data_IF_837973817921
#
_entry.id   IF_837973817921
#
_cell.length_a   1.000
_cell.length_b   1.000
_cell.length_c   1.000
_cell.angle_alpha   90.00
_cell.angle_beta   90.00
_cell.angle_gamma   90.00
#
_symmetry.space_group_name_H-M   'P 1'
#
loop_
_entity.id
_entity.type
_entity.pdbx_description
1 polymer ?
#
# COMPACT_ATOMS: atom_id res chain seq x y z
N UNK A 1 13.66 12.62 8.80
CA UNK A 1 13.90 11.72 9.74
C UNK A 1 15.07 12.16 10.77
N UNK A 2 16.40 12.87 9.88
CA UNK A 2 17.30 12.62 10.80
C UNK A 2 16.98 13.83 12.58
N UNK A 3 16.46 14.26 12.06
CA UNK A 3 15.58 15.51 13.62
C UNK A 3 15.08 14.64 14.07
N UNK A 4 14.50 13.55 14.03
CA UNK A 4 13.13 12.95 14.80
C UNK A 4 14.22 11.80 15.13
N UNK A 5 15.24 11.52 14.55
CA UNK A 5 16.25 10.43 15.25
C UNK A 5 17.31 11.09 16.35
N UNK A 6 17.31 12.44 15.94
CA UNK A 6 18.07 12.99 17.40
C UNK A 6 17.31 13.21 18.24
N UNK A 7 15.99 13.79 18.35
CA UNK A 7 15.37 14.38 19.79
C UNK A 7 14.75 12.68 20.20
N UNK A 8 14.26 11.64 19.57
CA UNK A 8 13.79 10.23 20.21
C UNK A 8 14.90 9.20 20.48
N UNK A 9 15.80 9.16 19.58
CA UNK A 9 17.08 8.41 19.60
C UNK A 9 16.17 6.54 19.36
N UNK A 10 16.45 5.76 20.37
CA UNK A 10 15.80 4.56 20.70
C UNK A 10 14.08 4.34 21.13
N UNK A 11 13.80 5.60 21.51
CA UNK A 11 12.46 5.80 21.88
C UNK A 11 11.97 6.36 21.07
N UNK A 12 12.27 6.77 19.58
CA UNK A 12 11.31 6.55 18.48
C UNK A 12 9.79 5.76 18.38
N UNK A 13 8.93 6.05 18.45
CA UNK A 13 7.65 5.28 18.09
C UNK A 13 7.43 5.17 16.74
N UNK A 14 6.97 3.92 16.59
CA UNK A 14 6.99 3.82 15.22
C UNK A 14 5.78 4.71 14.27
N UNK A 15 4.77 5.07 14.88
CA UNK A 15 3.73 5.83 14.15
C UNK A 15 4.32 7.34 14.84
N UNK A 16 5.12 8.26 13.78
CA UNK A 16 5.29 9.44 13.84
C UNK A 16 4.84 10.33 14.93
N UNK A 17 3.25 10.16 14.59
CA UNK A 17 2.17 10.87 15.72
C UNK A 17 1.87 10.88 17.03
N UNK A 18 2.73 9.43 17.56
CA UNK A 18 2.64 8.97 18.91
C UNK A 18 3.45 9.69 19.62
N UNK A 19 4.83 10.83 19.23
CA UNK A 19 5.51 11.46 19.17
C UNK A 19 5.20 12.67 20.06
N UNK A 20 4.30 12.71 19.98
CA UNK A 20 3.49 13.93 20.75
C UNK A 20 3.26 13.78 21.99
N UNK A 21 2.78 12.44 22.27
CA UNK A 21 2.43 12.14 23.96
C UNK A 21 3.95 12.06 24.65
N UNK A 22 4.75 12.63 23.72
CA UNK A 22 6.42 12.34 24.96
C UNK A 22 6.50 13.97 25.09
N UNK A 23 5.81 14.90 24.29
CA UNK A 23 6.21 16.03 23.91
C UNK A 23 5.05 17.06 24.65
N UNK A 24 4.06 16.27 24.81
CA UNK A 24 2.74 17.60 25.59
C UNK A 24 1.71 16.51 26.02
N UNK A 25 2.31 15.50 26.82
CA UNK A 25 1.64 14.26 27.21
C UNK A 25 0.22 13.86 27.00
N UNK A 26 -1.19 13.85 28.07
CA UNK A 26 -2.22 13.39 27.61
C UNK A 26 -2.86 14.37 26.32
N UNK A 27 -2.63 15.24 26.18
CA UNK A 27 -3.43 15.86 24.68
C UNK A 27 -2.37 15.50 23.32
N UNK A 28 -1.15 15.45 23.82
CA UNK A 28 -0.26 14.82 22.73
C UNK A 28 -0.71 13.57 22.43
N UNK A 29 -1.12 12.62 23.77
CA UNK A 29 -1.54 11.37 23.07
C UNK A 29 -3.07 11.29 22.45
N UNK A 30 -3.85 11.68 22.66
CA UNK A 30 -5.01 12.21 22.29
C UNK A 30 -4.95 12.53 20.68
N UNK A 31 -4.46 13.81 20.30
CA UNK A 31 -4.02 14.23 18.94
C UNK A 31 -3.45 13.24 18.36
N UNK A 32 -2.33 12.80 18.96
CA UNK A 32 -1.20 12.06 18.20
C UNK A 32 -2.13 10.61 17.61
N UNK A 33 -3.11 9.71 18.40
CA UNK A 33 -3.95 9.00 17.89
C UNK A 33 -5.02 9.02 16.83
N UNK A 34 -5.88 10.66 17.17
CA UNK A 34 -7.02 10.83 16.27
C UNK A 34 -6.46 10.90 14.93
N UNK A 35 -5.25 11.72 14.60
CA UNK A 35 -4.38 12.33 13.30
C UNK A 35 -4.05 10.99 12.62
N UNK A 36 -3.80 9.86 13.01
CA UNK A 36 -3.62 8.73 11.75
C UNK A 36 -4.57 8.07 11.95
N UNK A 37 -5.49 7.86 12.76
CA UNK A 37 -7.00 7.13 12.46
C UNK A 37 -7.61 8.03 11.31
N UNK A 38 -7.96 8.94 11.41
CA UNK A 38 -8.71 10.21 10.04
C UNK A 38 -7.57 9.78 8.80
N UNK A 39 -6.42 9.70 8.45
CA UNK A 39 -5.62 10.04 7.65
C UNK A 39 -5.40 8.65 7.14
N UNK A 40 -5.52 7.27 8.07
CA UNK A 40 -5.28 5.90 7.59
C UNK A 40 -6.90 5.72 6.75
N UNK A 41 -8.11 5.98 7.42
CA UNK A 41 -9.54 5.66 7.18
C UNK A 41 -9.77 6.71 5.74
N UNK A 42 -9.76 7.53 5.87
CA UNK A 42 -9.72 8.55 3.99
C UNK A 42 -8.96 7.95 2.94
N UNK A 43 -7.53 7.56 3.41
CA UNK A 43 -6.94 6.82 2.19
C UNK A 43 -7.09 5.10 1.95
N UNK A 44 -8.28 4.54 3.23
CA UNK A 44 -8.30 3.38 2.93
C UNK A 44 -9.77 3.30 1.94
N UNK A 45 -10.48 4.35 1.88
CA UNK A 45 -11.75 4.82 1.54
C UNK A 45 -11.39 5.05 -0.13
N UNK A 46 -10.28 5.55 -0.52
CA UNK A 46 -9.76 5.92 -1.62
C UNK A 46 -9.31 5.03 -2.26
N UNK A 47 -8.14 3.93 -1.81
CA UNK A 47 -7.42 2.57 -1.97
C UNK A 47 -8.09 1.59 -2.18
N UNK A 48 -9.01 1.30 -1.12
CA UNK A 48 -10.55 0.63 -1.07
C UNK A 48 -10.88 0.43 -2.19
N UNK A 49 -11.21 0.96 -2.48
CA UNK A 49 -12.37 1.73 -4.05
C UNK A 49 -11.89 1.25 -4.98
N UNK A 50 -10.60 1.96 -4.97
CA UNK A 50 -9.88 1.92 -6.49
C UNK A 50 -9.85 0.45 -6.65
N UNK A 51 -8.61 -0.34 -5.32
CA UNK A 51 -9.03 -1.56 -5.83
C UNK A 51 -10.35 -1.99 -5.87
N UNK A 52 -11.18 -2.48 -5.53
CA UNK A 52 -12.55 -2.77 -5.88
C UNK A 52 -12.86 -2.67 -7.62
N UNK A 53 -12.74 -1.66 -8.10
CA UNK A 53 -12.65 -0.97 -9.02
C UNK A 53 -11.73 -1.85 -10.07
N UNK A 54 -10.70 -1.69 -9.82
CA UNK A 54 -9.55 -2.56 -10.58
C UNK A 54 -10.41 -4.41 -10.64
N UNK A 55 -10.86 -4.77 -9.42
CA UNK A 55 -11.05 -5.82 -9.71
C UNK A 55 -12.55 -6.38 -10.18
N UNK A 56 -13.74 -5.44 -10.08
CA UNK A 56 -14.63 -5.56 -11.23
C UNK A 56 -14.01 -5.61 -12.14
N UNK A 57 -13.32 -4.31 -13.04
CA UNK A 57 -13.09 -4.38 -14.67
C UNK A 57 -11.76 -5.03 -15.20
N UNK A 58 -11.25 -5.51 -14.13
CA UNK A 58 -9.86 -6.30 -14.75
C UNK A 58 -10.02 -7.90 -14.58
N UNK A 59 -10.42 -8.18 -13.62
CA UNK A 59 -10.71 -9.40 -13.25
C UNK A 59 -12.81 -10.02 -13.34
N UNK A 60 -13.59 -8.91 -14.08
CA UNK A 60 -14.67 -9.23 -13.83
C UNK A 60 -15.43 -9.50 -12.74
N UNK A 61 -14.42 -9.40 -11.80
CA UNK A 61 -15.44 -10.28 -10.45
C UNK A 61 -17.04 -9.98 -10.31
N UNK A 62 -17.78 -10.40 -9.53
CA UNK A 62 -18.81 -9.57 -8.86
C UNK A 62 -18.77 -8.93 -7.88
N UNK A 63 -18.96 -7.40 -7.48
CA UNK A 63 -18.90 -6.75 -6.58
C UNK A 63 -18.79 -6.80 -4.75
N UNK A 64 -19.41 -8.06 -4.93
CA UNK A 64 -19.41 -8.50 -3.15
C UNK A 64 -18.24 -9.50 -3.45
N UNK A 65 -17.51 -10.78 -4.13
CA UNK A 65 -16.47 -11.18 -4.13
C UNK A 65 -15.43 -10.07 -4.38
N UNK A 66 -15.06 -9.63 -5.23
CA UNK A 66 -14.15 -8.02 -5.19
C UNK A 66 -13.94 -7.91 -3.72
N UNK A 67 -15.18 -6.73 -3.05
CA UNK A 67 -15.27 -6.06 -1.78
C UNK A 67 -14.50 -7.19 -0.67
N UNK A 68 -15.10 -8.17 -0.76
CA UNK A 68 -14.54 -9.58 0.40
C UNK A 68 -13.07 -9.74 0.04
N UNK A 69 -12.28 -9.83 -1.26
CA UNK A 69 -10.91 -9.80 -1.20
C UNK A 69 -10.19 -8.59 -1.50
N UNK A 70 -10.96 -7.07 -1.15
CA UNK A 70 -9.96 -6.08 -0.67
C UNK A 70 -10.08 -6.00 0.65
N UNK A 71 -10.97 -6.68 1.17
CA UNK A 71 -11.22 -6.08 2.96
C UNK A 71 -10.88 -6.58 3.96
N UNK A 72 -10.75 -8.43 3.47
CA UNK A 72 -10.58 -9.24 4.57
C UNK A 72 -9.07 -9.92 4.37
N UNK A 73 -8.58 -9.30 3.51
CA UNK A 73 -6.98 -9.93 3.72
C UNK A 73 -6.00 -9.54 4.66
N UNK A 74 -6.32 -8.13 4.80
CA UNK A 74 -5.18 -7.35 5.79
C UNK A 74 -5.81 -7.15 6.61
N UNK A 75 -7.58 -7.76 7.11
CA UNK A 75 -8.27 -7.96 8.58
C UNK A 75 -7.94 -8.82 9.42
N UNK A 76 -7.66 -10.03 8.09
CA UNK A 76 -7.18 -11.44 8.66
C UNK A 76 -5.69 -11.44 9.01
N UNK A 77 -4.80 -10.78 8.62
CA UNK A 77 -3.56 -10.56 8.99
C UNK A 77 -3.45 -10.24 10.00
N UNK A 78 -4.25 -8.89 10.40
CA UNK A 78 -4.24 -8.52 11.93
C UNK A 78 -4.94 -9.64 12.66
N UNK A 79 -5.46 -10.05 12.66
CA UNK A 79 -6.34 -10.95 13.44
C UNK A 79 -5.39 -12.61 13.52
N UNK A 80 -4.64 -12.81 12.80
CA UNK A 80 -3.41 -13.91 13.04
C UNK A 80 -1.97 -12.82 13.63
N UNK A 81 -1.76 -12.01 13.91
CA UNK A 81 -1.14 -11.39 14.75
C UNK A 81 -0.21 -10.35 14.15
N UNK A 82 -0.21 -10.33 13.01
CA UNK A 82 0.73 -9.97 12.26
C UNK A 82 -0.04 -7.81 12.36
N UNK A 83 0.67 -7.59 12.93
CA UNK A 83 0.18 -5.97 14.13
C UNK A 83 1.34 -5.21 13.76
N UNK A 84 2.70 -5.44 13.54
CA UNK A 84 3.88 -4.39 14.14
C UNK A 84 3.81 -3.64 12.95
N UNK A 85 3.43 -2.43 12.76
CA UNK A 85 3.20 -1.37 11.59
C UNK A 85 4.76 -0.87 10.69
N UNK A 86 5.94 -1.40 11.31
CA UNK A 86 7.39 -1.45 10.69
C UNK A 86 7.33 -2.75 9.40
N UNK A 87 7.08 -3.84 10.41
CA UNK A 87 7.01 -4.90 9.69
C UNK A 87 6.11 -4.91 8.38
N UNK A 88 5.16 -4.67 8.75
CA UNK A 88 3.80 -4.29 7.60
C UNK A 88 3.91 -3.85 6.40
N UNK A 89 4.89 -2.66 6.83
CA UNK A 89 4.72 -1.80 5.54
C UNK A 89 6.06 -1.67 5.11
N UNK A 90 7.15 -2.40 5.66
CA UNK A 90 8.33 -2.62 5.12
C UNK A 90 8.57 -3.79 4.16
N UNK A 91 7.21 -5.18 4.90
CA UNK A 91 6.77 -5.99 3.52
C UNK A 91 5.98 -5.66 2.01
N UNK A 92 4.80 -4.67 2.35
CA UNK A 92 4.16 -4.05 1.56
C UNK A 92 4.91 -3.32 0.24
N UNK A 93 5.73 -2.05 0.94
CA UNK A 93 6.72 -1.68 0.62
C UNK A 93 7.37 -2.40 -0.44
N UNK A 94 8.46 -2.96 0.04
CA UNK A 94 9.17 -3.61 -0.56
C UNK A 94 8.55 -4.50 -1.64
N UNK A 95 7.45 -5.41 -1.48
CA UNK A 95 6.83 -6.46 -2.40
C UNK A 95 6.00 -5.52 -3.75
N UNK A 96 5.92 -4.01 -3.63
CA UNK A 96 5.17 -2.89 -4.34
C UNK A 96 6.43 -2.36 -4.76
N UNK A 97 7.38 -2.09 -3.88
CA UNK A 97 8.70 -1.31 -5.17
C UNK A 97 9.52 -2.71 -6.04
N UNK A 98 9.75 -3.87 -5.77
CA UNK A 98 9.65 -4.83 -6.67
C UNK A 98 8.98 -5.24 -7.70
N UNK A 99 7.77 -5.01 -7.77
CA UNK A 99 6.98 -5.02 -8.74
C UNK A 99 6.79 -3.92 -9.61
N UNK A 100 6.82 -2.77 -9.03
CA UNK A 100 6.51 -1.24 -9.62
C UNK A 100 8.00 -1.47 -10.57
N UNK A 101 9.30 -1.48 -9.56
CA UNK A 101 10.29 -0.61 -10.50
C UNK A 101 11.72 -1.65 -10.69
N UNK A 102 10.98 -2.59 -10.07
CA UNK A 102 12.16 -4.22 -10.83
C UNK A 102 11.22 -4.52 -12.24
N UNK A 103 10.38 -5.36 -11.68
CA UNK A 103 9.36 -6.30 -12.64
C UNK A 103 9.11 -6.04 -13.89
N UNK A 104 8.07 -4.87 -13.48
CA UNK A 104 6.83 -4.19 -14.94
C UNK A 104 8.03 -3.35 -15.63
N UNK A 105 9.25 -2.94 -15.09
CA UNK A 105 10.06 -1.95 -16.45
C UNK A 105 11.27 -2.97 -17.00
N UNK A 106 11.73 -4.35 -16.40
CA UNK A 106 12.29 -5.36 -17.28
C UNK A 106 11.35 -6.16 -18.26
N UNK A 107 10.10 -6.69 -17.77
CA UNK A 107 9.08 -7.41 -18.51
C UNK A 107 9.02 -6.32 -19.74
N UNK A 108 8.99 -5.26 -19.54
CA UNK A 108 8.33 -3.86 -20.77
C UNK A 108 9.56 -3.97 -21.79
N UNK A 109 10.75 -4.04 -21.28
CA UNK A 109 11.97 -3.63 -22.06
C UNK A 109 12.27 -5.05 -22.65
N UNK A 110 11.95 -6.49 -22.05
CA UNK A 110 12.00 -7.20 -22.66
C UNK A 110 11.20 -7.78 -23.70
N UNK A 111 9.63 -6.91 -23.50
CA UNK A 111 8.62 -7.37 -24.04
C UNK A 111 8.51 -6.41 -25.42
N UNK A 112 8.93 -5.07 -25.01
CA UNK A 112 9.90 -3.53 -26.12
C UNK A 112 10.78 -4.96 -27.40
N UNK A 113 11.38 -5.31 -26.73
CA UNK A 113 13.27 -5.39 -27.27
C UNK A 113 12.40 -6.76 -28.03
N UNK A 114 11.80 -7.97 -27.38
CA UNK A 114 11.99 -9.04 -28.33
C UNK A 114 10.67 -8.60 -29.88
N UNK A 115 9.67 -7.75 -29.99
CA UNK A 115 8.24 -7.55 -30.18
C UNK A 115 7.58 -8.94 -31.03
N UNK A 116 7.06 -9.61 -29.67
CA UNK A 116 6.31 -10.68 -30.03
C UNK A 116 5.29 -10.77 -30.96
N UNK A 117 5.36 -11.75 -31.69
CA UNK A 117 4.45 -11.65 -33.15
C UNK A 117 3.24 -10.99 -32.88
N UNK A 118 2.52 -11.53 -31.54
CA UNK A 118 1.20 -10.86 -30.85
C UNK A 118 1.06 -9.46 -31.04
N UNK A 119 2.03 -8.71 -30.67
CA UNK A 119 1.73 -7.84 -30.80
C UNK A 119 1.98 -6.83 -32.71
N UNK A 120 2.36 -7.74 -33.48
CA UNK A 120 2.75 -7.80 -34.68
C UNK A 120 1.05 -7.50 -35.74
N UNK A 121 0.62 -8.67 -35.27
CA UNK A 121 -0.70 -8.90 -35.47
C UNK A 121 -1.96 -7.86 -35.20
N UNK A 122 -1.56 -7.39 -34.19
CA UNK A 122 -2.28 -6.49 -33.90
C UNK A 122 -2.34 -5.38 -34.43
N UNK A 123 -1.01 -4.71 -34.89
CA UNK A 123 -0.82 -3.57 -35.86
C UNK A 123 -1.93 -3.88 -37.00
N UNK A 124 -1.61 -4.42 -37.61
CA UNK A 124 -1.62 -5.00 -38.97
C UNK A 124 -3.18 -5.37 -39.30
N UNK A 125 -4.16 -5.82 -38.42
CA UNK A 125 -5.43 -5.89 -37.74
C UNK A 125 -6.32 -4.16 -37.53
N UNK A 126 -5.13 -3.88 -37.87
CA UNK A 126 -6.06 -1.99 -37.51
C UNK A 126 -5.22 -0.89 -38.61
N UNK A 127 -4.64 -1.73 -39.60
CA UNK A 127 -3.78 -1.13 -40.72
C UNK A 127 -4.97 -1.17 -41.88
#
# INVERSE_FOLDING_TARGET
VASFLLVFGENTPQIATQALEQLYGRIGMLVGSLIPIFAILTSYIGLGSAQLDNMEEYLKMNRKSAWIITVFPPLILYMVGIRDFVEVLGAAGSTGDLMAFIIMPIVLYITYKLKPEFLRDREAEVS
#
